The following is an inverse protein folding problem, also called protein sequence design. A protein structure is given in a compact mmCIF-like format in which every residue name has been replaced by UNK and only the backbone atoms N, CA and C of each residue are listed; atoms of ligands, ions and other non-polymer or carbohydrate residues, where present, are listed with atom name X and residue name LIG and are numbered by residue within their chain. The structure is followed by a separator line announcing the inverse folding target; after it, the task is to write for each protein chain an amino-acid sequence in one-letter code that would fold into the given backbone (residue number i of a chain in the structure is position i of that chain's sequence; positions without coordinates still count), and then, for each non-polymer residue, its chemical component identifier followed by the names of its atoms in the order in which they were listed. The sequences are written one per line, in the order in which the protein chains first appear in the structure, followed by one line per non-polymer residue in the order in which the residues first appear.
data_IF_297764816029
#
_entry.id   IF_297764816029
#
_cell.length_a   1.000
_cell.length_b   1.000
_cell.length_c   1.000
_cell.angle_alpha   90.00
_cell.angle_beta   90.00
_cell.angle_gamma   90.00
#
_symmetry.space_group_name_H-M   'P 1'
#
loop_
_entity.id
_entity.type
_entity.pdbx_description
1 polymer ?
#
# COMPACT_ATOMS: atom_id res chain seq x y z
N UNK A 1 18.71 -9.44 -11.20
CA UNK A 1 17.95 -9.88 -12.84
C UNK A 1 18.11 -8.30 -13.53
N UNK A 2 18.63 -8.57 -14.68
CA UNK A 2 18.50 -6.99 -15.45
C UNK A 2 16.97 -7.38 -16.71
N UNK A 3 16.81 -5.97 -16.65
CA UNK A 3 15.64 -6.05 -18.14
C UNK A 3 14.98 -4.54 -18.33
N UNK A 4 14.31 -4.80 -19.06
CA UNK A 4 13.58 -3.27 -19.64
C UNK A 4 11.85 -3.12 -19.24
N UNK A 5 11.79 -2.44 -18.83
CA UNK A 5 10.67 -2.14 -17.39
C UNK A 5 9.88 -1.34 -18.55
N UNK A 6 8.22 -1.63 -18.71
CA UNK A 6 7.25 -0.65 -18.81
C UNK A 6 6.02 -1.00 -18.25
N UNK A 7 5.48 0.43 -17.90
CA UNK A 7 4.05 0.63 -17.68
C UNK A 7 3.12 0.14 -18.18
N UNK A 8 2.08 -0.57 -17.91
CA UNK A 8 0.76 -0.81 -18.31
C UNK A 8 0.23 -0.48 -17.54
N UNK A 9 -1.12 -0.02 -18.37
CA UNK A 9 -2.70 -0.38 -17.50
C UNK A 9 -3.66 -1.12 -18.07
N UNK A 10 -3.19 -2.35 -18.55
CA UNK A 10 -3.74 -3.33 -19.38
C UNK A 10 -4.92 -3.95 -18.50
N UNK A 11 -6.07 -3.60 -18.53
CA UNK A 11 -7.11 -3.92 -17.67
C UNK A 11 -6.68 -5.57 -17.30
N UNK A 12 -6.67 -6.41 -17.92
CA UNK A 12 -6.40 -7.96 -17.92
C UNK A 12 -5.47 -8.37 -17.01
N UNK A 13 -4.38 -7.39 -16.95
CA UNK A 13 -3.03 -7.49 -15.81
C UNK A 13 -3.28 -6.95 -14.60
N UNK A 14 -3.68 -5.59 -14.29
CA UNK A 14 -3.53 -5.01 -13.34
C UNK A 14 -5.17 -5.33 -12.45
N UNK A 15 -5.90 -6.18 -13.08
CA UNK A 15 -7.48 -6.53 -12.47
C UNK A 15 -7.19 -8.14 -11.61
N UNK A 16 -5.67 -8.29 -11.92
CA UNK A 16 -5.86 -9.71 -11.44
C UNK A 16 -5.09 -9.32 -9.69
N UNK A 17 -4.95 -8.15 -9.19
CA UNK A 17 -4.20 -7.66 -7.88
C UNK A 17 -5.59 -6.58 -7.74
N UNK A 18 -6.16 -6.83 -6.83
CA UNK A 18 -6.96 -5.54 -5.93
C UNK A 18 -6.45 -4.68 -5.69
N UNK A 19 -6.78 -3.07 -6.13
CA UNK A 19 -6.36 -2.02 -5.38
C UNK A 19 -4.92 -1.91 -6.35
N UNK A 20 -4.30 -2.62 -7.37
CA UNK A 20 -3.22 -2.01 -8.13
C UNK A 20 -3.97 -0.88 -9.26
N UNK A 21 -3.25 0.26 -9.46
CA UNK A 21 -3.02 1.02 -10.49
C UNK A 21 -2.78 1.16 -11.95
N UNK A 22 -1.89 -0.11 -12.33
CA UNK A 22 -0.75 -0.08 -13.11
C UNK A 22 -0.23 -1.50 -12.78
N UNK A 23 0.21 -2.38 -13.85
CA UNK A 23 1.49 -3.22 -13.26
C UNK A 23 3.02 -2.74 -14.61
N UNK A 24 3.44 -3.28 -13.61
CA UNK A 24 5.09 -2.96 -14.12
C UNK A 24 5.63 -4.24 -15.16
N UNK A 25 5.79 -4.40 -16.08
CA UNK A 25 6.27 -5.32 -17.33
C UNK A 25 7.54 -5.61 -17.52
N UNK A 26 8.06 -6.37 -16.76
CA UNK A 26 9.60 -6.70 -17.03
C UNK A 26 10.15 -7.43 -17.94
N UNK A 27 10.48 -6.92 -19.37
CA UNK A 27 11.67 -7.94 -20.24
C UNK A 27 12.38 -8.48 -19.61
N UNK A 28 12.68 -9.29 -19.20
CA UNK A 28 13.88 -9.98 -18.73
C UNK A 28 15.19 -10.14 -19.62
N UNK A 29 16.59 -9.96 -19.82
CA UNK A 29 17.46 -9.63 -20.43
C UNK A 29 18.55 -10.67 -20.16
N UNK A 30 18.87 -9.98 -18.76
CA UNK A 30 19.62 -10.93 -18.04
C UNK A 30 18.87 -11.41 -16.68
N UNK A 31 19.59 -12.45 -16.76
CA UNK A 31 19.86 -13.43 -15.28
C UNK A 31 21.19 -13.53 -14.58
N UNK A 32 21.70 -13.04 -13.01
CA UNK A 32 22.62 -13.06 -12.41
C UNK A 32 22.51 -14.17 -11.20
N UNK A 33 22.90 -15.13 -11.10
CA UNK A 33 22.84 -15.48 -9.66
C UNK A 33 23.56 -14.57 -8.85
N UNK A 34 23.08 -14.40 -7.50
CA UNK A 34 23.62 -14.32 -5.96
C UNK A 34 23.43 -15.71 -5.03
N UNK A 35 24.83 -15.25 -4.16
CA UNK A 35 25.00 -16.22 -3.23
C UNK A 35 24.07 -15.54 -2.24
N UNK A 36 23.60 -16.93 -1.40
CA UNK A 36 22.18 -16.45 -0.38
C UNK A 36 22.90 -16.66 0.51
N UNK A 37 24.40 -16.91 1.17
CA UNK A 37 24.76 -17.06 2.50
C UNK A 37 24.84 -16.28 3.15
N UNK A 38 24.73 -15.11 3.03
CA UNK A 38 24.13 -13.82 3.81
C UNK A 38 22.78 -13.30 4.17
N UNK A 39 21.86 -13.70 2.93
CA UNK A 39 20.57 -13.42 3.13
C UNK A 39 20.05 -14.41 4.20
N UNK A 40 19.63 -13.77 5.56
CA UNK A 40 18.41 -14.16 6.55
C UNK A 40 17.35 -15.54 5.97
N UNK A 41 17.40 -16.27 6.23
CA UNK A 41 16.15 -17.15 6.19
C UNK A 41 14.40 -16.57 7.03
N UNK A 42 13.90 -16.27 6.34
CA UNK A 42 12.53 -15.23 6.88
C UNK A 42 11.13 -16.21 6.54
N UNK A 43 10.57 -15.85 7.16
CA UNK A 43 9.13 -16.48 7.31
C UNK A 43 8.00 -15.50 6.94
N UNK A 44 6.94 -15.55 6.41
CA UNK A 44 6.09 -14.65 6.22
C UNK A 44 5.06 -15.48 7.60
N UNK A 45 4.84 -13.99 8.59
CA UNK A 45 4.17 -14.42 9.67
C UNK A 45 2.76 -14.14 9.05
N UNK A 46 2.23 -13.10 8.78
CA UNK A 46 0.92 -12.56 8.34
C UNK A 46 1.23 -12.03 7.23
N UNK A 47 -0.25 -11.30 6.62
CA UNK A 47 0.19 -10.53 5.75
C UNK A 47 -0.35 -8.61 6.17
N UNK A 48 0.19 -7.63 5.77
CA UNK A 48 -0.25 -6.47 5.75
C UNK A 48 -1.40 -6.35 6.01
N UNK A 49 -2.48 -5.68 6.88
CA UNK A 49 -4.09 -4.95 6.91
C UNK A 49 -4.00 -4.01 6.50
N UNK A 50 -2.96 -3.58 5.29
CA UNK A 50 -3.50 -2.69 4.45
C UNK A 50 -3.55 -3.39 2.84
N UNK A 51 -3.28 -4.54 2.86
CA UNK A 51 -3.51 -5.40 1.59
C UNK A 51 -5.13 -5.09 1.25
N UNK A 52 -5.86 -5.14 -0.01
CA UNK A 52 -6.67 -5.27 0.13
C UNK A 52 -7.60 -6.41 -0.18
N UNK A 53 -8.21 -6.65 0.25
CA UNK A 53 -8.86 -8.07 0.76
C UNK A 53 -9.08 -8.39 -0.95
N UNK A 54 -8.88 -9.32 -1.15
CA UNK A 54 -8.73 -9.89 -2.44
C UNK A 54 -10.23 -10.63 -3.09
N UNK A 55 -11.24 -10.91 -2.67
CA UNK A 55 -12.61 -10.49 -2.87
C UNK A 55 -13.26 -9.09 -2.98
N UNK A 56 -13.24 -8.26 -1.95
CA UNK A 56 -14.08 -7.19 -1.65
C UNK A 56 -13.08 -6.00 -2.10
N UNK A 57 -12.52 -6.11 -2.29
CA UNK A 57 -11.11 -5.07 -2.51
C UNK A 57 -11.06 -3.94 -1.54
N UNK A 58 -11.71 -4.57 0.21
CA UNK A 58 -11.65 -3.55 1.20
C UNK A 58 -10.28 -3.55 1.25
N UNK A 59 -10.21 -2.22 2.41
CA UNK A 59 -9.14 -1.64 2.62
C UNK A 59 -8.90 -0.51 3.66
N UNK A 60 -8.60 -1.01 4.72
CA UNK A 60 -8.54 -0.26 5.95
C UNK A 60 -7.40 1.04 5.77
N UNK A 61 -8.02 2.54 5.98
CA UNK A 61 -7.44 3.96 5.58
C UNK A 61 -6.73 3.98 7.32
N UNK A 62 -4.92 4.41 7.09
CA UNK A 62 -4.54 4.18 7.93
C UNK A 62 -4.78 5.77 8.74
N UNK A 63 -4.41 5.88 10.19
CA UNK A 63 -5.36 6.74 10.68
C UNK A 63 -4.69 8.43 9.95
N UNK A 64 -3.04 8.49 9.28
CA UNK A 64 -3.18 9.45 9.37
C UNK A 64 -3.39 10.27 7.92
N UNK A 65 -3.99 9.56 7.27
CA UNK A 65 -4.81 9.42 6.09
C UNK A 65 -6.36 10.58 6.45
N UNK A 66 -6.32 10.59 7.57
CA UNK A 66 -7.70 11.43 8.05
C UNK A 66 -7.26 12.93 8.86
N UNK A 67 -6.14 12.99 8.91
CA UNK A 67 -5.49 14.28 9.73
C UNK A 67 -5.93 15.54 8.59
N UNK A 68 -6.62 16.15 9.23
CA UNK A 68 -7.40 17.42 8.16
C UNK A 68 -6.22 18.06 7.95
N UNK A 69 -4.89 18.78 8.76
CA UNK A 69 -4.25 19.34 8.06
C UNK A 69 -2.89 18.88 6.88
N UNK A 70 -3.23 17.87 6.28
CA UNK A 70 -2.51 17.04 5.11
C UNK A 70 -3.29 16.82 4.81
N UNK A 71 -4.70 16.81 4.32
CA UNK A 71 -5.75 16.43 3.14
C UNK A 71 -5.49 17.03 1.99
N UNK A 72 -4.90 18.29 1.98
CA UNK A 72 -4.97 18.96 0.59
C UNK A 72 -3.33 18.94 -0.39
N UNK A 73 -2.86 17.88 0.54
CA UNK A 73 -1.08 16.95 0.08
C UNK A 73 -1.65 15.69 0.00
N UNK A 74 -2.43 15.35 0.35
CA UNK A 74 -2.93 13.80 0.01
C UNK A 74 -3.06 13.32 -1.77
N UNK A 75 -2.53 12.47 -2.28
CA UNK A 75 -3.37 12.04 -3.76
C UNK A 75 -4.93 12.24 -3.95
N UNK A 76 -5.17 12.39 -4.67
CA UNK A 76 -6.68 13.24 -5.02
C UNK A 76 -7.60 11.48 -4.43
N UNK A 77 -6.97 10.43 -4.89
CA UNK A 77 -7.79 9.12 -4.88
C UNK A 77 -7.66 9.11 -3.19
N UNK A 78 -7.21 9.55 -2.28
CA UNK A 78 -7.07 9.46 -0.91
C UNK A 78 -7.61 10.31 -0.41
N UNK A 79 -7.88 11.95 -0.68
CA UNK A 79 -8.75 12.87 0.15
C UNK A 79 -9.77 12.74 0.28
N UNK A 80 -11.43 11.92 -0.21
CA UNK A 80 -12.03 11.96 -0.10
C UNK A 80 -12.39 10.37 1.07
N UNK A 81 -11.19 10.13 1.48
CA UNK A 81 -11.68 8.79 1.99
C UNK A 81 -11.77 8.42 3.60
N UNK A 82 -11.51 9.49 4.44
CA UNK A 82 -11.62 9.79 5.74
C UNK A 82 -13.33 9.90 6.15
N UNK A 83 -14.03 10.58 5.31
CA UNK A 83 -15.64 10.07 5.09
C UNK A 83 -15.99 8.56 6.33
N UNK A 84 -15.08 7.77 4.82
CA UNK A 84 -15.83 6.05 4.99
C UNK A 84 -15.14 5.71 6.42
N UNK A 85 -14.04 6.68 7.15
CA UNK A 85 -12.97 5.74 8.12
C UNK A 85 -13.31 6.51 9.32
N UNK A 86 -15.01 7.42 9.09
CA UNK A 86 -15.20 7.77 10.67
C UNK A 86 -14.86 9.47 10.71
N UNK A 87 -14.58 9.89 9.56
CA UNK A 87 -14.49 11.74 9.13
C UNK A 87 -13.15 11.87 9.70
N UNK A 88 -12.43 13.28 9.60
CA UNK A 88 -11.26 13.68 9.88
C UNK A 88 -10.81 13.98 11.38
N UNK A 89 -10.14 13.94 11.53
CA UNK A 89 -9.09 14.07 12.84
C UNK A 89 -8.39 15.03 12.92
N UNK A 90 -7.84 15.92 14.37
CA UNK A 90 -7.08 16.52 14.35
C UNK A 90 -5.43 15.91 14.42
N UNK A 91 -4.24 16.35 14.26
CA UNK A 91 -3.15 15.79 14.08
C UNK A 91 -3.04 15.40 16.06
N UNK A 92 -3.62 16.06 17.04
CA UNK A 92 -3.18 15.84 18.47
C UNK A 92 -4.32 14.76 18.38
N UNK A 93 -5.42 14.29 17.98
CA UNK A 93 -6.34 13.14 18.31
C UNK A 93 -5.18 11.73 17.26
N UNK A 94 -4.51 12.17 16.27
CA UNK A 94 -4.26 11.51 15.47
C UNK A 94 -2.85 10.48 16.33
N UNK A 95 -1.88 11.91 17.44
CA UNK A 95 -1.34 11.42 18.44
C UNK A 95 -1.89 10.54 19.37
N UNK A 96 -2.87 11.09 19.75
CA UNK A 96 -3.30 10.22 21.25
C UNK A 96 -3.73 8.62 20.20
N UNK A 97 -3.62 8.31 19.23
CA UNK A 97 -4.10 7.06 18.64
C UNK A 97 -2.64 6.22 18.65
N UNK A 98 -1.43 7.19 18.13
CA UNK A 98 -0.49 6.81 18.08
C UNK A 98 0.19 6.16 19.49
N UNK A 99 -0.22 7.41 20.66
CA UNK A 99 0.88 6.96 22.07
C UNK A 99 -0.09 5.52 22.94
N UNK A 100 -1.23 5.14 22.14
CA UNK A 100 -1.98 4.14 22.71
C UNK A 100 -2.02 3.10 22.05
N UNK A 101 -0.92 2.90 21.07
CA UNK A 101 -0.89 2.04 20.22
C UNK A 101 -2.30 1.77 19.59
N UNK A 102 -2.62 2.33 18.81
CA UNK A 102 -3.63 2.28 17.94
C UNK A 102 -3.26 1.66 16.78
N UNK A 103 -3.93 -0.14 16.45
CA UNK A 103 -2.87 -0.47 15.01
C UNK A 103 -3.35 0.70 13.96
N UNK A 104 -4.47 1.49 13.50
CA UNK A 104 -4.48 1.70 12.99
C UNK A 104 -4.60 3.40 12.49
N UNK A 105 -3.15 3.60 13.65
CA UNK A 105 -3.06 5.55 13.70
C UNK A 105 -1.92 5.34 12.20
#
# INVERSE_FOLDING_TARGET
MQGRATLTDDTSLVGRFPGAQFAVQVNITALITNCPRFVPRMTRIEGSRYVPDAVTGAQPIPGWNRIDAIQPVLPQRDQDKADTAGGLITMNEWGGMVASGNPLA
#
